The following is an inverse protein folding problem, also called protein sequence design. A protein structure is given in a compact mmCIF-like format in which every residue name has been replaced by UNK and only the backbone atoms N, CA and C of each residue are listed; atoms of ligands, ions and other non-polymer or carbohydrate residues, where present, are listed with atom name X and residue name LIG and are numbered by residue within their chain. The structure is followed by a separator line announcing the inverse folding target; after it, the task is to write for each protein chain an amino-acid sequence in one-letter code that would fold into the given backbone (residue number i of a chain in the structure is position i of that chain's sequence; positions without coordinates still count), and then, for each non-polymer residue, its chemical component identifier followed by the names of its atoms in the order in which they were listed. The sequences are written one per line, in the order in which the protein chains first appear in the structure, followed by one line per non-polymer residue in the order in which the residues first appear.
data_IF_850311071289
#
_entry.id   IF_850311071289
#
_cell.length_a   1.000
_cell.length_b   1.000
_cell.length_c   1.000
_cell.angle_alpha   90.00
_cell.angle_beta   90.00
_cell.angle_gamma   90.00
#
_symmetry.space_group_name_H-M   'P 1'
#
loop_
_entity.id
_entity.type
_entity.pdbx_description
1 polymer ?
#
# COMPACT_ATOMS: atom_id res chain seq x y z
N UNK A 1 -12.38 -26.00 0.43
CA UNK A 1 -11.95 -26.62 1.29
C UNK A 1 -10.82 -27.67 0.82
N UNK A 2 -9.77 -27.27 1.25
CA UNK A 2 -8.53 -27.91 0.49
C UNK A 2 -8.16 -29.14 1.33
N UNK A 3 -8.27 -30.32 1.02
CA UNK A 3 -7.65 -31.64 1.93
C UNK A 3 -6.36 -31.80 1.63
N UNK A 4 -5.37 -31.58 3.20
CA UNK A 4 -4.55 -32.47 3.40
C UNK A 4 -4.65 -34.08 2.85
N UNK A 5 -3.06 -34.06 2.19
CA UNK A 5 -3.06 -35.73 1.70
C UNK A 5 -1.68 -36.22 2.71
N UNK A 6 -0.67 -35.27 2.97
CA UNK A 6 0.15 -35.82 3.46
C UNK A 6 0.79 -34.57 4.48
N UNK A 7 1.77 -34.71 5.44
CA UNK A 7 2.96 -34.20 5.57
C UNK A 7 4.17 -34.87 6.28
N UNK A 8 5.29 -34.13 5.91
CA UNK A 8 6.93 -34.38 5.97
C UNK A 8 7.41 -33.31 6.83
N UNK A 9 8.30 -34.28 7.74
CA UNK A 9 8.97 -33.65 8.90
C UNK A 9 10.62 -33.85 7.92
N UNK A 10 10.70 -32.23 7.61
CA UNK A 10 12.20 -31.94 7.42
C UNK A 10 13.43 -31.68 8.28
N UNK A 11 14.38 -31.00 7.94
CA UNK A 11 15.59 -30.76 9.03
C UNK A 11 15.43 -29.52 9.19
N UNK A 12 14.51 -28.52 8.52
CA UNK A 12 14.22 -27.27 9.53
C UNK A 12 12.49 -26.78 8.71
N UNK A 13 12.00 -27.31 8.18
CA UNK A 13 10.39 -27.58 7.55
C UNK A 13 9.37 -28.66 8.02
N UNK A 14 8.19 -28.33 7.56
CA UNK A 14 7.20 -29.17 7.39
C UNK A 14 6.96 -29.24 6.04
N UNK A 15 7.25 -30.00 5.27
CA UNK A 15 6.43 -30.03 4.13
C UNK A 15 5.19 -30.54 3.92
N UNK A 16 4.21 -30.35 3.38
CA UNK A 16 2.88 -30.63 2.93
C UNK A 16 2.34 -30.63 1.68
N UNK A 17 1.72 -31.72 1.62
CA UNK A 17 0.82 -32.24 -0.25
C UNK A 17 -0.66 -31.53 0.23
N UNK A 18 -1.23 -31.34 -1.11
CA UNK A 18 -2.52 -31.23 -1.08
C UNK A 18 -3.31 -32.67 -1.84
N UNK A 19 -4.65 -32.96 -1.59
CA UNK A 19 -4.91 -33.88 -1.92
C UNK A 19 -4.95 -33.63 -4.28
N UNK A 20 -4.91 -32.12 -4.16
CA UNK A 20 -4.68 -31.91 -5.34
C UNK A 20 -2.98 -31.91 -6.19
N UNK A 21 -2.45 -32.67 -5.31
CA UNK A 21 -0.82 -32.79 -5.65
C UNK A 21 0.17 -31.53 -5.61
N UNK A 22 -0.40 -30.21 -5.15
CA UNK A 22 0.33 -28.99 -4.54
C UNK A 22 1.25 -29.18 -3.40
N UNK A 23 1.78 -28.73 -3.49
CA UNK A 23 3.34 -29.24 -1.97
C UNK A 23 3.56 -27.70 -1.62
N UNK A 24 4.07 -27.56 -0.55
CA UNK A 24 4.48 -26.02 0.12
C UNK A 24 5.42 -27.03 1.25
N UNK A 25 6.34 -26.04 1.49
CA UNK A 25 7.39 -26.15 2.59
C UNK A 25 7.21 -24.84 3.59
N UNK A 26 6.42 -25.20 5.03
CA UNK A 26 6.71 -24.07 5.93
C UNK A 26 7.57 -24.56 6.90
N UNK A 27 8.70 -23.44 7.46
CA UNK A 27 9.76 -22.99 8.26
C UNK A 27 8.77 -23.39 9.92
N UNK A 28 10.46 -24.15 9.98
CA UNK A 28 9.53 -24.15 11.85
C UNK A 28 9.20 -23.05 12.71
N UNK A 29 10.32 -22.05 12.56
CA UNK A 29 9.83 -20.72 13.14
C UNK A 29 8.82 -19.74 12.63
N UNK A 30 8.34 -19.86 11.08
CA UNK A 30 7.20 -19.29 11.08
C UNK A 30 5.93 -19.78 11.30
N UNK A 31 6.26 -21.29 11.43
CA UNK A 31 4.92 -21.76 11.82
C UNK A 31 4.83 -21.43 13.21
N UNK A 32 5.92 -21.27 13.96
CA UNK A 32 6.01 -21.43 15.96
C UNK A 32 5.70 -19.85 15.62
N UNK A 33 6.29 -18.99 15.15
CA UNK A 33 5.25 -17.60 15.47
C UNK A 33 3.85 -17.26 15.01
N UNK A 34 3.40 -18.14 13.73
CA UNK A 34 1.97 -18.14 13.56
C UNK A 34 1.29 -18.95 13.98
N UNK A 35 1.93 -19.68 15.39
CA UNK A 35 0.87 -20.47 15.92
C UNK A 35 -0.56 -19.40 16.66
N UNK A 36 -1.71 -20.16 16.88
CA UNK A 36 -3.40 -19.65 17.76
C UNK A 36 -2.48 -18.86 18.99
N UNK A 37 -1.39 -19.35 19.69
CA UNK A 37 -0.67 -18.99 20.99
C UNK A 37 0.47 -18.07 20.63
N UNK A 38 0.55 -16.64 19.81
CA UNK A 38 2.03 -16.55 19.40
C UNK A 38 2.74 -16.01 20.11
N UNK A 39 3.76 -16.52 20.48
CA UNK A 39 4.84 -16.52 21.36
C UNK A 39 5.22 -15.01 21.25
N UNK A 40 5.77 -13.95 22.13
CA UNK A 40 6.88 -12.96 21.79
C UNK A 40 8.12 -13.25 21.35
N UNK A 41 8.55 -12.48 20.19
CA UNK A 41 9.60 -12.59 19.55
C UNK A 41 11.07 -13.09 20.51
N UNK A 42 10.96 -12.40 21.60
CA UNK A 42 11.82 -12.84 22.61
C UNK A 42 11.79 -14.51 23.45
N UNK A 43 10.87 -14.68 23.32
CA UNK A 43 10.46 -16.53 23.44
C UNK A 43 10.44 -17.57 22.54
N UNK A 44 10.98 -16.55 21.43
CA UNK A 44 10.67 -17.76 20.10
C UNK A 44 12.19 -18.28 20.33
N UNK A 45 12.10 -19.93 20.41
CA UNK A 45 13.51 -20.41 20.17
C UNK A 45 13.92 -20.95 18.67
N UNK A 46 14.83 -19.97 18.35
CA UNK A 46 15.04 -20.21 16.70
C UNK A 46 15.48 -21.34 16.09
N UNK A 47 16.01 -22.89 16.84
CA UNK A 47 16.05 -23.73 16.87
C UNK A 47 15.38 -24.89 16.88
N UNK A 48 13.70 -24.20 17.37
CA UNK A 48 12.50 -24.99 18.32
C UNK A 48 12.29 -26.23 16.20
N UNK A 49 12.35 -27.45 16.76
CA UNK A 49 11.84 -28.51 15.86
C UNK A 49 10.78 -29.14 16.66
N UNK A 50 9.62 -29.31 15.35
CA UNK A 50 8.59 -30.47 16.34
C UNK A 50 8.55 -31.38 16.73
N UNK A 51 8.66 -32.30 17.60
CA UNK A 51 8.93 -33.85 17.63
C UNK A 51 8.00 -34.19 17.07
N UNK A 52 6.68 -34.42 16.94
CA UNK A 52 5.58 -34.84 16.41
C UNK A 52 5.27 -33.98 15.21
N UNK A 53 5.06 -34.46 13.93
CA UNK A 53 4.15 -34.26 13.04
C UNK A 53 2.79 -35.09 12.83
N UNK A 54 1.38 -34.59 12.65
CA UNK A 54 0.04 -35.30 12.68
C UNK A 54 -0.63 -34.38 11.71
N UNK A 55 -0.71 -35.13 10.44
CA UNK A 55 -1.49 -34.68 9.78
C UNK A 55 -3.06 -35.13 9.18
N UNK A 56 -3.79 -34.99 9.48
CA UNK A 56 -5.21 -34.90 9.35
C UNK A 56 -5.87 -34.40 7.88
N UNK A 57 -6.52 -34.68 7.25
CA UNK A 57 -6.94 -33.94 5.76
C UNK A 57 -7.45 -32.11 6.31
N UNK A 58 -7.79 -31.70 7.07
CA UNK A 58 -8.39 -30.76 7.77
C UNK A 58 -7.32 -30.12 8.21
N UNK A 59 -5.98 -30.66 9.24
CA UNK A 59 -5.44 -29.56 9.73
C UNK A 59 -4.06 -30.57 9.47
N UNK A 60 -3.60 -29.51 10.40
CA UNK A 60 -2.18 -29.94 10.79
C UNK A 60 -1.52 -29.59 12.02
N UNK A 61 -1.49 -30.88 12.95
CA UNK A 61 -0.91 -30.94 14.07
C UNK A 61 0.27 -31.22 14.68
N UNK A 62 1.27 -29.93 14.89
CA UNK A 62 2.57 -30.20 15.67
C UNK A 62 2.74 -29.95 16.85
N UNK A 63 3.64 -30.98 17.61
CA UNK A 63 3.76 -31.02 18.79
C UNK A 63 5.34 -30.40 18.92
N UNK A 64 5.98 -29.60 19.75
CA UNK A 64 6.81 -28.73 20.02
C UNK A 64 7.29 -29.20 21.56
N UNK A 65 8.57 -29.22 21.77
CA UNK A 65 9.19 -29.02 23.10
C UNK A 65 9.13 -27.97 24.04
N UNK A 66 8.64 -27.94 25.23
CA UNK A 66 8.44 -29.54 26.03
C UNK A 66 7.72 -29.59 26.11
N UNK A 67 5.74 -29.39 25.86
CA UNK A 67 5.04 -30.21 25.62
C UNK A 67 3.91 -29.02 24.96
N UNK A 68 4.67 -28.28 23.82
CA UNK A 68 3.08 -27.42 23.64
C UNK A 68 2.68 -27.94 22.31
N UNK A 69 1.28 -27.95 22.06
CA UNK A 69 0.61 -28.65 20.46
C UNK A 69 0.21 -26.75 19.89
N UNK A 70 0.49 -27.21 18.79
CA UNK A 70 0.04 -26.49 17.44
C UNK A 70 -0.98 -27.16 16.24
N UNK A 71 -2.05 -26.54 16.17
CA UNK A 71 -3.05 -27.14 14.97
C UNK A 71 -3.10 -25.72 14.35
N UNK A 72 -2.82 -26.01 12.75
CA UNK A 72 -3.07 -25.25 11.41
C UNK A 72 -4.08 -26.05 10.72
N UNK A 73 -5.20 -24.85 10.47
CA UNK A 73 -5.78 -25.61 9.59
C UNK A 73 -5.32 -25.81 7.81
N UNK A 74 -6.13 -26.85 7.38
CA UNK A 74 -5.53 -27.00 5.87
C UNK A 74 -5.55 -25.36 4.76
N UNK A 75 -6.50 -24.95 5.13
CA UNK A 75 -7.66 -23.40 4.56
C UNK A 75 -6.03 -22.59 4.86
N UNK A 76 -5.89 -22.31 6.04
CA UNK A 76 -4.85 -21.27 6.78
C UNK A 76 -3.55 -21.90 5.89
N UNK A 77 -2.74 -22.89 6.00
CA UNK A 77 -1.93 -23.10 5.32
C UNK A 77 -2.24 -23.13 3.67
N UNK A 78 -2.74 -23.01 3.41
CA UNK A 78 -3.29 -22.69 1.84
C UNK A 78 -2.92 -21.32 1.63
N UNK A 79 -3.65 -20.77 2.09
CA UNK A 79 -3.44 -18.99 1.71
C UNK A 79 -2.08 -19.00 2.05
N UNK A 80 -1.62 -19.37 2.68
CA UNK A 80 0.01 -18.41 3.46
C UNK A 80 1.15 -19.77 2.92
N UNK A 81 0.87 -19.84 1.92
CA UNK A 81 2.11 -21.61 0.75
C UNK A 81 2.97 -19.97 0.36
N UNK A 82 4.27 -20.28 0.76
CA UNK A 82 5.18 -18.66 0.21
C UNK A 82 4.92 -18.79 -1.08
N UNK A 83 4.16 -18.19 -1.54
CA UNK A 83 4.36 -17.32 -2.64
C UNK A 83 5.13 -16.90 -2.57
N UNK A 84 6.85 -17.03 -3.29
CA UNK A 84 7.89 -16.64 -3.48
C UNK A 84 7.36 -15.19 -4.46
N UNK A 85 5.91 -15.10 -4.69
CA UNK A 85 5.80 -13.36 -5.08
C UNK A 85 5.58 -12.60 -3.93
N UNK A 86 6.96 -11.70 -3.47
CA UNK A 86 7.01 -10.92 -2.82
C UNK A 86 5.35 -10.37 -2.25
N UNK A 87 5.13 -9.54 -1.08
CA UNK A 87 4.55 -8.96 -0.99
C UNK A 87 3.18 -7.84 -1.91
N UNK A 88 4.30 -7.61 -2.86
CA UNK A 88 3.29 -6.55 -3.97
C UNK A 88 2.56 -7.01 -4.50
N UNK A 89 1.75 -8.70 -4.47
CA UNK A 89 1.02 -9.43 -5.37
C UNK A 89 -0.36 -8.25 -5.46
N UNK A 90 -0.38 -7.88 -4.22
CA UNK A 90 -2.33 -6.81 -3.99
C UNK A 90 -1.87 -5.44 -4.81
N UNK A 91 -0.42 -5.39 -5.39
CA UNK A 91 -0.69 -4.08 -6.42
C UNK A 91 0.03 -4.89 -7.69
N UNK A 92 0.14 -6.29 -8.05
CA UNK A 92 0.23 -6.43 -9.59
C UNK A 92 -0.98 -6.66 -9.87
N UNK A 93 -2.02 -6.73 -9.84
CA UNK A 93 -3.77 -7.12 -10.33
C UNK A 93 -4.23 -6.11 -10.63
N UNK A 94 -3.78 -4.87 -10.37
CA UNK A 94 -4.09 -3.19 -11.00
C UNK A 94 -3.58 -2.33 -11.88
N UNK A 95 -3.13 -2.96 -12.50
CA UNK A 95 -1.89 -1.77 -13.28
C UNK A 95 -2.15 -2.58 -14.53
N UNK A 96 -3.26 -2.11 -15.07
CA UNK A 96 -3.85 -1.60 -16.66
C UNK A 96 -3.06 -0.68 -17.43
N UNK A 97 -1.99 -0.26 -17.83
CA UNK A 97 -1.76 1.27 -18.64
C UNK A 97 -2.77 1.26 -19.85
N UNK A 98 -3.77 1.24 -19.75
CA UNK A 98 -5.19 2.32 -20.92
C UNK A 98 -4.43 3.89 -20.68
N UNK A 99 -3.85 4.42 -21.96
CA UNK A 99 -3.87 5.58 -22.75
C UNK A 99 -4.84 6.30 -22.56
N UNK A 100 -5.26 7.47 -21.64
CA UNK A 100 -6.02 8.42 -22.01
C UNK A 100 -5.59 9.86 -21.84
N UNK A 101 -5.49 10.37 -22.79
CA UNK A 101 -5.50 11.40 -23.25
C UNK A 101 -6.87 12.26 -23.22
N UNK A 102 -6.72 12.84 -21.97
CA UNK A 102 -8.06 13.28 -21.33
C UNK A 102 -8.04 13.88 -20.20
N UNK A 103 -7.49 15.25 -19.50
CA UNK A 103 -8.11 15.21 -17.77
C UNK A 103 -9.33 16.00 -17.63
N UNK A 104 -9.71 14.83 -16.79
CA UNK A 104 -11.27 14.81 -16.45
C UNK A 104 -11.69 16.77 -15.80
N UNK A 105 -12.05 16.83 -16.50
CA UNK A 105 -12.66 18.59 -15.87
C UNK A 105 -14.01 18.40 -15.28
N UNK A 106 -13.99 17.61 -13.89
CA UNK A 106 -14.94 17.69 -12.85
C UNK A 106 -15.90 18.60 -12.47
N UNK A 107 -17.00 19.08 -12.92
CA UNK A 107 -17.65 19.81 -12.59
C UNK A 107 -18.68 19.26 -11.64
N UNK A 108 -18.37 19.77 -10.35
CA UNK A 108 -19.61 19.44 -9.02
C UNK A 108 -20.67 19.88 -9.56
N UNK A 109 -21.60 18.87 -9.72
CA UNK A 109 -23.08 19.16 -9.30
C UNK A 109 -23.53 18.18 -8.36
N UNK A 110 -24.79 18.35 -7.89
CA UNK A 110 -25.41 17.68 -6.69
C UNK A 110 -25.93 16.23 -6.94
N UNK A 111 -25.86 15.55 -6.97
CA UNK A 111 -26.61 14.50 -7.07
C UNK A 111 -26.72 13.21 -5.71
N UNK A 112 -27.84 12.47 -5.53
CA UNK A 112 -27.79 11.69 -4.49
C UNK A 112 -27.52 10.07 -5.50
N UNK A 113 -26.91 9.48 -4.80
CA UNK A 113 -26.62 7.92 -4.60
C UNK A 113 -25.22 7.53 -4.46
N UNK A 114 -24.33 6.61 -3.74
CA UNK A 114 -23.32 6.15 -3.59
C UNK A 114 -23.87 4.46 -3.93
N UNK A 115 -22.87 3.67 -4.40
CA UNK A 115 -23.05 2.31 -4.84
C UNK A 115 -21.81 2.05 -3.64
N UNK A 116 -22.09 1.29 -2.72
CA UNK A 116 -21.58 0.63 -1.62
C UNK A 116 -21.10 -0.59 -2.25
N UNK A 117 -19.91 -0.70 -2.30
CA UNK A 117 -18.85 -2.19 -2.54
C UNK A 117 -18.47 -2.28 -4.43
N UNK A 118 -17.69 -1.42 -5.10
CA UNK A 118 -17.19 -2.55 -6.18
C UNK A 118 -15.90 -2.40 -6.29
N UNK A 119 -15.19 -3.39 -6.73
CA UNK A 119 -13.63 -3.23 -6.79
C UNK A 119 -13.51 -2.37 -7.90
N UNK A 120 -12.38 -1.62 -7.52
CA UNK A 120 -11.68 -0.54 -7.99
C UNK A 120 -11.08 -1.25 -9.11
N UNK A 121 -11.77 -1.31 -10.44
CA UNK A 121 -11.20 -1.76 -11.27
C UNK A 121 -9.85 -1.44 -12.04
N UNK A 122 -8.56 -0.99 -11.32
CA UNK A 122 -7.13 -0.16 -11.76
C UNK A 122 -7.86 1.70 -11.85
N UNK A 123 -8.44 1.87 -11.37
CA UNK A 123 -8.71 3.19 -11.05
C UNK A 123 -7.76 3.44 -9.49
N UNK A 124 -6.77 4.48 -9.86
CA UNK A 124 -5.93 5.23 -8.94
C UNK A 124 -6.86 6.21 -7.71
N UNK A 125 -7.41 6.99 -8.80
CA UNK A 125 -8.21 7.84 -7.79
C UNK A 125 -10.01 8.01 -8.48
N UNK A 126 -10.54 8.03 -6.84
CA UNK A 126 -12.10 7.91 -7.24
C UNK A 126 -12.22 9.28 -6.63
N UNK A 127 -13.38 10.63 -7.20
CA UNK A 127 -13.76 11.21 -6.34
C UNK A 127 -15.14 10.57 -6.00
N UNK A 128 -15.42 10.82 -4.97
CA UNK A 128 -16.41 10.60 -4.20
C UNK A 128 -17.75 11.61 -3.64
N UNK A 129 -18.85 11.67 -3.62
CA UNK A 129 -19.03 12.94 -2.46
C UNK A 129 -19.04 11.88 -1.38
N UNK A 130 -18.35 13.25 -0.09
CA UNK A 130 -18.17 12.87 0.67
C UNK A 130 -19.28 12.66 1.62
N UNK A 131 -18.95 11.26 2.53
CA UNK A 131 -20.23 11.51 3.29
C UNK A 131 -19.34 11.69 4.85
N UNK A 132 -20.58 12.15 5.74
CA UNK A 132 -19.79 12.59 7.01
C UNK A 132 -18.79 12.29 7.58
N UNK A 133 -17.71 13.06 7.65
CA UNK A 133 -16.27 11.98 8.06
C UNK A 133 -16.30 12.67 10.04
N UNK A 134 -16.00 11.53 10.45
CA UNK A 134 -16.10 11.76 12.04
C UNK A 134 -15.20 12.88 12.41
N UNK A 135 -15.32 13.13 12.86
CA UNK A 135 -14.43 14.58 13.67
C UNK A 135 -13.21 13.99 14.21
N UNK A 136 -13.23 12.86 14.72
CA UNK A 136 -11.80 11.90 15.49
C UNK A 136 -11.27 11.80 14.44
N UNK A 137 -11.31 11.50 12.67
CA UNK A 137 -10.53 11.19 11.82
C UNK A 137 -9.80 12.43 11.39
N UNK A 138 -10.43 13.50 11.35
CA UNK A 138 -9.96 15.09 10.60
C UNK A 138 -8.07 15.57 11.54
N UNK A 139 -7.35 15.40 10.50
CA UNK A 139 -5.99 15.48 10.99
C UNK A 139 -5.98 16.97 11.07
N UNK A 140 -7.00 17.95 9.90
CA UNK A 140 -6.55 19.27 9.81
C UNK A 140 -7.99 19.54 8.93
N UNK A 141 -8.01 20.86 9.15
CA UNK A 141 -8.52 21.40 8.12
C UNK A 141 -7.74 23.28 7.53
N UNK A 142 -8.04 23.48 6.32
CA UNK A 142 -7.24 24.82 6.00
C UNK A 142 -8.49 25.19 4.87
N UNK A 143 -8.24 26.51 4.74
CA UNK A 143 -8.88 27.29 3.81
C UNK A 143 -8.28 27.79 2.62
N UNK A 144 -8.32 27.94 1.66
CA UNK A 144 -7.46 28.35 0.38
C UNK A 144 -8.48 29.62 -0.24
N UNK A 145 -7.85 30.50 -1.21
CA UNK A 145 -8.39 31.44 -1.67
C UNK A 145 -7.77 31.85 -2.52
N UNK A 146 -8.72 32.21 -3.98
CA UNK A 146 -8.05 32.34 -5.29
C UNK A 146 -7.90 31.37 -6.43
N UNK A 147 -7.25 31.69 -7.28
CA UNK A 147 -6.40 30.52 -8.12
C UNK A 147 -5.36 29.62 -8.26
N UNK A 148 -5.09 28.18 -6.80
CA UNK A 148 -3.99 27.94 -7.34
C UNK A 148 -3.89 27.34 -8.40
N UNK A 149 -2.80 27.84 -9.54
CA UNK A 149 -2.31 27.13 -10.73
C UNK A 149 -1.84 25.98 -10.34
N UNK A 150 -0.89 25.50 -9.17
CA UNK A 150 -0.15 24.49 -9.00
C UNK A 150 -0.51 23.51 -8.23
N UNK A 151 -0.74 22.31 -9.22
CA UNK A 151 -1.13 21.28 -8.39
C UNK A 151 0.33 20.65 -7.23
N UNK A 152 -0.30 19.76 -6.31
CA UNK A 152 0.99 19.79 -5.51
C UNK A 152 -0.61 18.96 -4.31
N UNK A 153 0.62 18.13 -3.40
CA UNK A 153 -0.06 17.51 -2.39
C UNK A 153 -0.31 18.52 -1.09
N UNK A 154 -1.26 18.20 -0.30
CA UNK A 154 -1.76 18.54 0.77
C UNK A 154 -0.70 18.35 2.39
N UNK A 155 -0.34 19.46 3.01
CA UNK A 155 0.50 19.30 3.94
C UNK A 155 2.09 18.83 3.91
N UNK A 156 2.62 19.01 2.65
CA UNK A 156 4.25 18.50 2.60
C UNK A 156 5.04 18.12 3.62
N UNK A 157 5.19 19.19 5.04
CA UNK A 157 5.91 19.37 5.50
C UNK A 157 5.38 18.50 6.91
N UNK A 158 4.44 17.61 7.17
CA UNK A 158 3.99 16.95 7.80
C UNK A 158 4.66 15.66 7.83
N UNK A 159 5.28 15.11 8.89
CA UNK A 159 5.82 13.31 9.02
C UNK A 159 4.69 11.92 8.51
N UNK A 160 3.77 12.73 8.75
CA UNK A 160 2.18 11.82 8.13
C UNK A 160 1.44 12.03 7.47
N UNK A 161 1.36 12.22 5.99
CA UNK A 161 0.21 12.69 4.94
C UNK A 161 -0.92 12.42 5.43
N UNK A 162 -1.65 12.83 5.03
CA UNK A 162 -2.95 12.82 4.78
C UNK A 162 -3.08 11.70 3.92
N UNK A 163 -3.96 11.01 3.84
CA UNK A 163 -4.73 9.57 2.50
C UNK A 163 -5.49 10.01 1.63
N UNK A 164 -6.69 10.70 2.64
CA UNK A 164 -7.51 11.18 2.07
C UNK A 164 -7.80 12.82 2.38
N UNK A 165 -8.09 13.28 1.14
CA UNK A 165 -8.92 15.59 1.37
C UNK A 165 -10.31 15.32 1.11
N UNK A 166 -11.46 16.14 2.23
CA UNK A 166 -12.20 16.12 1.44
C UNK A 166 -11.80 17.52 1.02
N UNK A 167 -12.63 17.99 -0.02
CA UNK A 167 -12.91 19.57 -0.47
C UNK A 167 -14.33 20.17 -0.80
N UNK A 168 -14.43 21.15 0.12
CA UNK A 168 -16.03 21.82 -0.10
C UNK A 168 -15.26 23.27 -0.36
N UNK A 169 -16.94 23.69 -1.18
CA UNK A 169 -16.67 25.05 -2.06
C UNK A 169 -17.22 25.71 -0.69
N UNK A 170 -16.42 27.49 -0.29
CA UNK A 170 -17.08 28.28 0.72
C UNK A 170 -17.84 29.13 0.18
N UNK A 171 -19.35 29.04 1.03
CA UNK A 171 -19.78 30.18 0.44
C UNK A 171 -21.00 29.30 -0.54
N UNK A 172 -21.17 28.13 -0.73
CA UNK A 172 -22.06 27.11 -2.02
C UNK A 172 -21.62 28.07 -3.47
N UNK A 173 -20.46 28.40 -3.59
CA UNK A 173 -20.03 29.18 -5.20
C UNK A 173 -19.15 28.02 -5.78
N UNK A 174 -19.40 28.14 -6.68
CA UNK A 174 -19.37 26.57 -8.07
C UNK A 174 -17.47 26.73 -7.97
N UNK A 175 -17.37 25.78 -7.46
CA UNK A 175 -15.52 25.86 -7.11
C UNK A 175 -15.10 24.50 -8.40
N UNK A 176 -13.69 24.45 -9.16
CA UNK A 176 -13.10 23.29 -10.06
C UNK A 176 -11.83 23.51 -9.79
N UNK A 177 -12.02 22.03 -9.25
CA UNK A 177 -11.36 21.02 -8.61
C UNK A 177 -9.69 20.46 -10.41
N UNK A 178 -9.12 20.47 -10.05
CA UNK A 178 -7.95 19.83 -10.73
C UNK A 178 -7.26 18.62 -9.74
N UNK A 179 -7.51 17.91 -10.50
CA UNK A 179 -6.78 16.32 -9.70
C UNK A 179 -5.88 15.85 -10.75
N UNK A 180 -4.68 15.66 -10.30
CA UNK A 180 -3.69 14.79 -11.67
C UNK A 180 -2.94 13.22 -10.63
N UNK A 181 -3.17 12.49 -12.01
CA UNK A 181 -2.68 11.08 -11.41
C UNK A 181 -0.76 11.31 -11.19
N UNK A 182 -0.44 11.57 -10.20
CA UNK A 182 0.94 11.85 -10.05
C UNK A 182 1.60 10.75 -9.76
N UNK A 183 1.63 9.34 -9.91
CA UNK A 183 2.17 8.16 -10.52
C UNK A 183 1.78 7.45 -11.61
N UNK A 184 0.86 8.28 -12.42
CA UNK A 184 1.12 7.92 -13.84
C UNK A 184 2.15 9.15 -14.56
N UNK A 185 2.37 10.43 -13.79
CA UNK A 185 3.01 11.36 -14.43
C UNK A 185 4.66 11.07 -13.78
N UNK A 186 4.55 10.72 -13.04
CA UNK A 186 6.15 9.93 -12.20
C UNK A 186 6.41 8.72 -13.39
N UNK A 187 5.52 7.52 -13.50
CA UNK A 187 6.11 6.64 -14.78
C UNK A 187 6.60 7.14 -15.72
N UNK A 188 5.96 8.46 -16.24
CA UNK A 188 6.15 9.17 -17.80
C UNK A 188 7.83 9.33 -17.61
N UNK A 189 7.78 10.08 -16.27
CA UNK A 189 9.08 10.77 -16.03
C UNK A 189 10.13 9.83 -16.31
N UNK A 190 9.63 8.57 -15.62
CA UNK A 190 10.98 7.80 -15.03
C UNK A 190 11.03 7.07 -16.46
N UNK A 191 10.42 7.29 -17.63
CA UNK A 191 10.63 6.28 -18.78
C UNK A 191 11.24 7.28 -19.90
N UNK A 192 10.81 8.44 -19.93
CA UNK A 192 11.47 9.57 -20.80
C UNK A 192 12.51 10.25 -20.22
N UNK A 193 12.88 10.26 -18.76
CA UNK A 193 14.24 11.09 -18.53
C UNK A 193 14.41 10.46 -16.86
N UNK A 194 14.89 9.50 -17.18
CA UNK A 194 15.26 8.58 -15.82
C UNK A 194 16.45 9.27 -14.97
N UNK A 195 17.08 10.02 -15.30
CA UNK A 195 18.38 10.55 -14.53
C UNK A 195 17.43 11.69 -13.81
N UNK A 196 16.62 12.14 -14.45
CA UNK A 196 15.52 13.47 -13.24
C UNK A 196 14.63 12.69 -12.28
N UNK A 197 14.36 11.67 -12.89
CA UNK A 197 13.44 10.69 -11.57
C UNK A 197 14.27 10.37 -10.63
N UNK A 198 15.26 9.61 -11.18
CA UNK A 198 16.84 9.59 -9.76
C UNK A 198 16.99 10.62 -9.07
N UNK A 199 17.56 11.54 -9.79
CA UNK A 199 17.73 12.86 -9.09
C UNK A 199 16.53 13.23 -7.91
N UNK A 200 15.72 13.58 -8.58
CA UNK A 200 14.02 13.48 -7.56
C UNK A 200 13.86 12.81 -6.53
N UNK A 201 13.71 11.66 -6.81
CA UNK A 201 13.82 10.04 -5.94
C UNK A 201 15.10 10.57 -4.97
N UNK A 202 16.27 10.88 -4.96
CA UNK A 202 17.20 11.00 -4.36
C UNK A 202 16.98 12.54 -3.36
N UNK A 203 16.36 13.39 -4.11
CA UNK A 203 16.50 14.90 -3.50
C UNK A 203 15.27 14.31 -2.12
N UNK A 204 16.39 15.11 -1.10
CA UNK A 204 15.58 15.10 0.15
C UNK A 204 15.09 16.85 0.28
N UNK A 205 13.98 17.44 0.46
CA UNK A 205 13.64 18.16 -0.14
C UNK A 205 12.82 19.04 1.27
N UNK A 206 13.31 19.98 2.15
CA UNK A 206 13.08 20.58 3.65
C UNK A 206 11.17 21.19 3.07
N UNK A 207 10.28 21.11 3.67
CA UNK A 207 9.30 21.60 3.71
C UNK A 207 9.15 22.35 5.09
N UNK A 208 9.55 24.08 4.60
CA UNK A 208 9.20 24.85 6.00
C UNK A 208 8.32 25.17 6.96
N UNK A 209 7.34 25.60 6.16
CA UNK A 209 5.73 26.41 6.34
C UNK A 209 4.85 25.43 5.80
N UNK A 210 3.71 26.17 6.05
CA UNK A 210 2.10 25.23 5.67
C UNK A 210 1.93 26.10 3.86
N UNK A 211 1.26 25.14 3.43
CA UNK A 211 1.66 24.96 1.79
C UNK A 211 1.13 26.35 1.31
N UNK A 212 0.47 26.98 1.72
CA UNK A 212 -0.06 28.52 0.47
C UNK A 212 -0.12 29.89 0.77
N UNK A 213 1.28 30.31 2.03
CA UNK A 213 1.39 31.43 2.51
C UNK A 213 1.86 32.49 1.20
N UNK A 214 1.83 32.34 0.30
CA UNK A 214 1.53 34.03 -0.84
C UNK A 214 3.23 34.31 -0.76
N UNK A 215 4.22 32.81 -0.85
CA UNK A 215 5.59 33.57 -1.27
C UNK A 215 5.62 32.01 -1.04
N UNK A 216 6.05 31.45 -2.45
CA UNK A 216 6.18 30.21 -2.96
C UNK A 216 7.89 29.80 -2.25
N UNK A 217 7.82 28.82 -1.11
CA UNK A 217 9.32 28.32 -0.82
C UNK A 217 9.97 27.97 -1.62
N UNK A 218 11.15 28.37 -1.76
CA UNK A 218 11.99 28.53 -2.06
C UNK A 218 12.57 26.92 -2.81
N UNK A 219 12.37 26.67 -3.32
CA UNK A 219 12.96 25.67 -4.68
C UNK A 219 14.01 26.53 -5.79
N UNK A 220 13.82 28.03 -5.38
CA UNK A 220 14.39 28.71 -6.95
C UNK A 220 15.93 28.65 -6.47
N UNK A 221 16.69 28.51 -5.61
CA UNK A 221 17.95 28.42 -5.18
C UNK A 221 18.64 27.21 -5.83
N UNK A 222 18.14 26.03 -5.49
CA UNK A 222 18.90 24.70 -5.84
C UNK A 222 18.18 24.62 -7.25
N UNK A 223 17.05 24.58 -7.31
CA UNK A 223 16.93 24.48 -9.27
C UNK A 223 16.67 25.58 -10.06
N UNK A 224 17.33 26.73 -10.01
CA UNK A 224 17.69 27.48 -10.58
C UNK A 224 19.16 27.47 -11.30
N UNK A 225 20.42 27.50 -9.93
CA UNK A 225 21.58 26.26 -10.59
C UNK A 225 21.37 24.93 -11.12
N UNK A 226 20.19 24.52 -10.86
CA UNK A 226 20.73 23.07 -11.48
C UNK A 226 20.26 23.54 -13.06
N UNK A 227 19.03 24.11 -13.32
CA UNK A 227 18.60 24.87 -14.52
C UNK A 227 19.78 25.63 -15.55
N UNK A 228 20.89 25.95 -14.56
CA UNK A 228 22.08 26.06 -15.52
C UNK A 228 23.07 25.34 -15.76
N UNK A 229 22.94 24.24 -14.58
CA UNK A 229 23.86 23.23 -14.46
C UNK A 229 23.49 22.14 -16.03
N UNK A 230 22.05 22.02 -16.26
CA UNK A 230 21.53 21.11 -17.32
C UNK A 230 21.16 21.92 -18.51
N UNK A 231 21.03 23.22 -18.77
CA UNK A 231 20.92 23.81 -19.84
C UNK A 231 22.29 23.54 -20.10
N UNK A 232 22.70 23.03 -21.61
CA UNK A 232 23.83 22.75 -21.96
C UNK A 232 23.00 22.71 -23.31
N UNK A 233 23.49 23.56 -24.21
CA UNK A 233 24.13 23.26 -25.70
C UNK A 233 23.26 21.80 -26.12
#
# INVERSE_FOLDING_TARGET
MWGLKQAQKMSKCVQVEWEDGLMASFNYLWLRDNSLKRPSLVHLDLNAKPEAVNCSRNALNLVWPPFSATNYSSDFLRENVQSSTHPLKVISNSISFHAYSKLPLVTLQSSESVPESAPLNGQTCSVVQASPIDAKHVVGQFYWRGTAQESGTIWPHMQKLPAVCAVESLNGRSAQLFVVDTTQALALLFKRHPAQFEFLAQCMLEYSEDCFDRNILFVKSKMEKLSQEFSIT
#
